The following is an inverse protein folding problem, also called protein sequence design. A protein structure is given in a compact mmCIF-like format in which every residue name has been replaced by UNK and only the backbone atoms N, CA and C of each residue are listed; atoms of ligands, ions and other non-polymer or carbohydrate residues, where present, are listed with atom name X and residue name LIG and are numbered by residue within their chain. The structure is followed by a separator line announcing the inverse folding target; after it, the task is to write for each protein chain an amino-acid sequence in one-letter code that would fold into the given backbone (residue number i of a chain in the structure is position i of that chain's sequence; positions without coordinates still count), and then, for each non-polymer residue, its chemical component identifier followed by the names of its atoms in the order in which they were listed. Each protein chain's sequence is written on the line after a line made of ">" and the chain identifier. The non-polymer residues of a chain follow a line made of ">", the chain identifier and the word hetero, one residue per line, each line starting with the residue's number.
data_IF_758760716763
#
_entry.id   IF_758760716763
#
_cell.length_a   1.000
_cell.length_b   1.000
_cell.length_c   1.000
_cell.angle_alpha   90.00
_cell.angle_beta   90.00
_cell.angle_gamma   90.00
#
_symmetry.space_group_name_H-M   'P 1'
#
loop_
_entity.id
_entity.type
_entity.pdbx_description
1 polymer ?
#
# COMPACT_ATOMS: atom_id res chain seq x y z
N UNK A 1 -4.70 -1.49 -2.76
CA UNK A 1 -4.93 -0.83 -4.32
C UNK A 1 -6.99 -0.46 -3.95
N UNK A 2 -6.76 0.84 -4.35
CA UNK A 2 -8.46 1.48 -4.59
C UNK A 2 -8.35 1.49 -6.00
N UNK A 3 -9.61 1.55 -6.35
CA UNK A 3 -9.87 1.41 -7.72
C UNK A 3 -11.60 1.37 -8.17
N UNK A 4 -11.96 1.80 -9.36
CA UNK A 4 -13.58 1.86 -9.77
C UNK A 4 -13.41 2.84 -11.00
N UNK A 5 -14.89 3.49 -11.16
CA UNK A 5 -15.41 3.22 -12.27
C UNK A 5 -14.72 4.88 -12.62
N UNK A 6 -14.84 5.36 -13.96
CA UNK A 6 -14.18 6.29 -14.31
C UNK A 6 -15.41 7.84 -14.86
N UNK A 7 -16.51 7.06 -14.18
CA UNK A 7 -17.83 8.18 -14.20
C UNK A 7 -18.35 7.92 -12.78
N UNK A 8 -18.12 7.58 -11.68
CA UNK A 8 -18.10 7.36 -10.74
C UNK A 8 -19.88 8.23 -10.09
N UNK A 9 -20.53 7.81 -9.19
CA UNK A 9 -21.48 8.46 -8.61
C UNK A 9 -20.87 9.49 -7.36
N UNK A 10 -21.74 10.19 -7.00
CA UNK A 10 -21.14 11.26 -5.52
C UNK A 10 -20.87 10.59 -4.47
N UNK A 11 -21.74 9.60 -4.61
CA UNK A 11 -21.37 8.41 -3.04
C UNK A 11 -20.23 7.72 -3.35
N UNK A 12 -20.42 7.19 -5.09
CA UNK A 12 -18.63 6.27 -5.22
C UNK A 12 -17.23 6.99 -4.63
N UNK A 13 -17.51 8.49 -5.60
CA UNK A 13 -16.53 9.40 -4.76
C UNK A 13 -16.54 9.62 -3.49
N UNK A 14 -17.43 10.15 -2.67
CA UNK A 14 -17.41 10.25 -1.55
C UNK A 14 -16.70 8.45 -0.95
N UNK A 15 -17.21 7.91 -0.68
CA UNK A 15 -16.70 6.27 -0.14
C UNK A 15 -15.12 5.89 -0.73
N UNK A 16 -14.85 6.84 -1.78
CA UNK A 16 -13.76 6.36 -1.91
C UNK A 16 -12.26 7.35 -1.36
N UNK A 17 -12.79 8.43 -1.48
CA UNK A 17 -12.09 9.59 -0.58
C UNK A 17 -12.40 8.72 0.44
N UNK A 18 -13.32 8.99 1.32
CA UNK A 18 -13.21 8.28 2.73
C UNK A 18 -11.98 7.16 3.33
N UNK A 19 -12.59 6.03 2.47
CA UNK A 19 -11.75 4.82 2.60
C UNK A 19 -10.70 4.90 2.44
N UNK A 20 -9.74 5.89 1.38
CA UNK A 20 -8.59 5.81 1.22
C UNK A 20 -7.95 6.95 2.08
N UNK A 21 -8.67 8.14 2.67
CA UNK A 21 -7.84 8.64 3.96
C UNK A 21 -8.01 7.89 4.88
N UNK A 22 -8.80 7.15 5.61
CA UNK A 22 -8.92 6.20 6.54
C UNK A 22 -7.51 5.34 6.65
N UNK A 23 -7.26 4.39 5.35
CA UNK A 23 -6.43 3.53 5.15
C UNK A 23 -5.23 4.72 5.38
N UNK A 24 -4.78 5.81 5.16
CA UNK A 24 -3.92 6.01 4.94
C UNK A 24 -3.32 6.56 6.30
N UNK A 25 -4.14 7.00 7.20
CA UNK A 25 -4.34 7.07 8.34
C UNK A 25 -3.50 6.60 9.19
N UNK A 26 -3.90 5.37 8.46
CA UNK A 26 -3.28 3.67 9.57
C UNK A 26 -1.98 3.73 8.77
N UNK A 27 -0.89 4.44 8.07
CA UNK A 27 0.05 4.31 7.94
C UNK A 27 -0.23 3.39 5.80
N UNK A 28 -1.11 3.09 5.66
CA UNK A 28 -1.40 2.13 4.73
C UNK A 28 -1.16 2.61 3.05
N UNK A 29 -0.54 3.02 2.81
CA UNK A 29 -0.17 2.81 1.18
C UNK A 29 -1.14 3.03 0.23
N UNK A 30 -1.80 3.84 -0.61
CA UNK A 30 -2.65 3.50 -1.13
C UNK A 30 -2.48 3.91 -2.57
N UNK A 31 -2.49 2.52 -3.58
CA UNK A 31 -1.96 2.31 -4.97
C UNK A 31 -3.16 2.74 -6.09
N UNK A 32 -3.28 3.51 -6.96
CA UNK A 32 -3.71 3.86 -7.61
C UNK A 32 -3.43 4.56 -9.13
N UNK A 33 -4.39 4.33 -10.14
CA UNK A 33 -4.19 4.28 -11.25
C UNK A 33 -4.18 5.56 -11.81
N UNK A 34 -4.90 6.75 -11.07
CA UNK A 34 -4.71 8.41 -11.66
C UNK A 34 -5.73 8.53 -12.81
N UNK A 35 -6.57 7.90 -13.19
CA UNK A 35 -7.78 7.94 -13.68
C UNK A 35 -8.92 8.90 -13.39
N UNK A 36 -9.81 9.46 -14.62
CA UNK A 36 -10.60 10.03 -13.78
C UNK A 36 -11.71 9.09 -12.40
N UNK A 37 -12.30 9.98 -12.07
CA UNK A 37 -13.39 9.48 -10.91
C UNK A 37 -12.67 8.55 -9.58
N UNK A 38 -12.85 7.29 -9.39
CA UNK A 38 -12.75 6.63 -8.43
C UNK A 38 -11.00 6.98 -7.90
N UNK A 39 -10.48 6.38 -8.69
CA UNK A 39 -8.76 6.95 -8.38
C UNK A 39 -8.35 8.16 -8.27
N UNK A 40 -8.95 8.86 -8.70
CA UNK A 40 -8.61 10.46 -8.14
C UNK A 40 -9.21 11.01 -7.16
N UNK A 41 -10.29 10.43 -6.38
CA UNK A 41 -10.80 10.46 -5.16
C UNK A 41 -10.09 9.52 -4.45
N UNK A 42 -9.46 8.48 -4.18
CA UNK A 42 -8.87 7.41 -3.85
C UNK A 42 -6.92 8.16 -3.66
N UNK A 43 -6.93 9.21 -4.85
CA UNK A 43 -5.51 9.44 -3.96
C UNK A 43 -5.71 10.91 -3.62
N UNK A 44 -7.06 11.87 -4.05
CA UNK A 44 -7.36 12.87 -2.61
C UNK A 44 -7.83 12.48 -1.25
N UNK A 45 -8.26 11.30 -1.02
CA UNK A 45 -8.53 10.99 0.46
C UNK A 45 -7.16 10.83 1.02
N UNK A 46 -6.19 9.90 0.00
CA UNK A 46 -4.90 8.93 0.76
C UNK A 46 -4.00 10.65 1.30
N UNK A 47 -3.99 11.36 0.21
CA UNK A 47 -3.42 12.87 0.16
C UNK A 47 -3.06 13.80 1.43
N UNK A 48 -4.67 13.50 2.29
CA UNK A 48 -4.85 14.39 3.11
C UNK A 48 -4.45 13.91 4.84
N UNK A 49 -4.16 12.66 4.74
CA UNK A 49 -3.63 11.79 5.84
C UNK A 49 -2.32 10.84 5.67
N UNK A 50 -1.59 10.83 4.89
CA UNK A 50 -0.69 9.75 4.42
C UNK A 50 -0.17 9.97 2.97
N UNK A 51 0.10 8.64 2.49
CA UNK A 51 0.70 8.73 1.23
C UNK A 51 0.27 7.64 -0.24
N UNK A 52 0.28 8.17 -0.98
CA UNK A 52 -0.14 7.03 -2.27
C UNK A 52 1.04 6.95 -3.72
N UNK A 53 0.39 6.28 -4.18
CA UNK A 53 1.29 5.54 -5.12
C UNK A 53 0.18 5.75 -6.36
N UNK A 54 0.96 6.63 -7.98
CA UNK A 54 -0.45 6.61 -8.93
C UNK A 54 0.91 5.46 -9.69
N UNK A 55 0.14 5.00 -10.40
CA UNK A 55 0.44 4.19 -11.81
C UNK A 55 0.32 4.37 -12.83
N UNK A 56 1.35 4.63 -13.80
CA UNK A 56 0.92 5.50 -15.05
C UNK A 56 0.73 4.50 -16.41
N UNK A 57 -0.07 4.61 -16.92
CA UNK A 57 -0.17 3.61 -18.63
C UNK A 57 0.18 4.99 -19.48
N UNK A 58 1.30 5.64 -19.53
CA UNK A 58 2.06 6.33 -20.26
C UNK A 58 3.24 6.63 -19.98
N UNK A 59 4.21 7.42 -20.33
CA UNK A 59 5.57 8.12 -20.19
C UNK A 59 5.21 9.29 -19.14
N UNK A 60 6.19 8.99 -17.91
CA UNK A 60 5.88 9.92 -16.42
C UNK A 60 5.91 11.12 -16.79
N UNK A 61 6.51 12.12 -17.88
CA UNK A 61 6.11 12.98 -18.25
C UNK A 61 5.22 13.49 -18.95
N UNK A 62 4.00 12.14 -19.32
CA UNK A 62 2.95 13.13 -19.43
C UNK A 62 1.73 12.65 -18.20
N UNK A 63 0.83 14.24 -18.05
CA UNK A 63 -0.02 13.92 -16.91
C UNK A 63 -1.02 13.85 -17.40
N UNK A 64 -1.66 12.10 -17.40
CA UNK A 64 -3.18 11.83 -18.30
C UNK A 64 -4.03 11.23 -16.86
N UNK A 65 -4.99 11.72 -16.43
CA UNK A 65 -5.42 12.60 -17.76
C UNK A 65 -5.17 14.32 -17.46
N UNK A 66 -5.26 15.01 -18.01
CA UNK A 66 -4.68 16.34 -18.30
C UNK A 66 -5.58 17.09 -16.84
N UNK A 67 -6.73 16.64 -16.70
CA UNK A 67 -7.12 17.66 -15.71
C UNK A 67 -6.22 16.95 -14.00
N UNK A 68 -5.42 15.98 -13.88
CA UNK A 68 -5.37 15.26 -13.23
C UNK A 68 -3.65 16.07 -12.86
N UNK A 69 -3.22 16.90 -13.64
CA UNK A 69 -1.58 17.10 -13.13
C UNK A 69 -1.43 17.38 -12.46
N UNK A 70 -2.21 18.34 -11.25
CA UNK A 70 -1.76 19.04 -10.50
C UNK A 70 -2.08 18.21 -9.19
N UNK A 71 -2.91 17.14 -9.35
CA UNK A 71 -2.89 15.60 -8.28
C UNK A 71 -1.59 14.87 -8.78
N UNK A 72 -1.16 15.15 -10.03
CA UNK A 72 0.06 14.21 -9.99
C UNK A 72 1.45 14.52 -9.28
N UNK A 73 1.23 15.90 -9.27
CA UNK A 73 2.42 17.11 -8.70
C UNK A 73 2.36 16.65 -7.17
N UNK A 74 1.22 16.85 -6.49
CA UNK A 74 0.72 16.71 -5.45
C UNK A 74 1.31 15.03 -4.53
N UNK A 75 0.96 14.10 -5.64
CA UNK A 75 1.24 12.90 -5.50
C UNK A 75 3.04 12.49 -6.03
N UNK A 76 3.64 13.31 -6.26
CA UNK A 76 5.10 13.36 -6.80
C UNK A 76 5.94 13.59 -4.99
N UNK A 77 5.66 15.00 -4.76
CA UNK A 77 6.00 15.62 -3.61
C UNK A 77 5.71 14.77 -2.21
N UNK A 78 4.49 13.96 -1.97
CA UNK A 78 3.92 13.13 -0.84
C UNK A 78 3.44 12.03 -0.96
N UNK A 79 4.70 11.06 -2.15
CA UNK A 79 4.32 9.25 -2.38
C UNK A 79 5.39 9.37 -3.95
N UNK A 80 4.67 9.05 -4.41
CA UNK A 80 5.24 8.28 -6.13
C UNK A 80 4.50 8.46 -7.02
N UNK A 81 4.96 8.95 -8.52
CA UNK A 81 3.94 8.44 -9.24
C UNK A 81 5.10 7.42 -10.29
N UNK A 82 4.90 6.73 -11.05
CA UNK A 82 5.49 5.30 -11.68
C UNK A 82 5.13 4.81 -12.54
N UNK A 83 5.91 4.60 -13.72
CA UNK A 83 5.64 4.08 -14.92
C UNK A 83 6.66 2.96 -15.51
N UNK A 84 6.04 2.06 -15.87
CA UNK A 84 6.52 1.52 -16.72
C UNK A 84 7.47 1.52 -18.00
N UNK A 85 6.33 2.62 -18.88
CA UNK A 85 6.65 3.04 -20.00
C UNK A 85 8.21 3.92 -20.68
N UNK A 86 8.89 4.43 -21.23
CA UNK A 86 10.11 5.36 -21.48
C UNK A 86 9.19 6.44 -21.40
N UNK A 87 10.09 7.64 -20.78
CA UNK A 87 9.54 9.00 -21.12
C UNK A 87 9.30 9.09 -22.76
N UNK A 88 8.62 10.52 -22.94
CA UNK A 88 8.02 10.44 -24.05
C UNK A 88 6.52 9.62 -24.78
N UNK A 89 6.49 8.81 -24.17
CA UNK A 89 5.40 7.48 -24.54
C UNK A 89 4.01 7.80 -24.48
N UNK A 90 3.24 8.56 -25.63
CA UNK A 90 2.26 9.00 -25.33
C UNK A 90 0.80 7.82 -24.95
N UNK A 91 -0.30 8.29 -24.39
CA UNK A 91 -0.88 7.47 -23.25
C UNK A 91 -1.93 7.00 -24.92
N UNK A 92 -2.39 5.55 -24.74
CA UNK A 92 -2.95 4.29 -25.47
C UNK A 92 -3.56 3.95 -24.93
N UNK A 93 -5.19 3.50 -25.30
CA UNK A 93 -6.13 2.73 -24.67
C UNK A 93 -5.17 1.43 -24.23
N UNK A 94 -4.48 0.57 -25.00
CA UNK A 94 -4.29 -0.88 -24.35
C UNK A 94 -2.83 -0.34 -23.44
N UNK A 95 -2.70 0.32 -22.94
CA UNK A 95 -1.70 0.51 -22.06
C UNK A 95 -2.51 0.74 -20.24
N UNK A 96 -3.36 1.22 -20.37
CA UNK A 96 -4.38 1.16 -19.24
C UNK A 96 -4.32 -0.52 -18.64
N UNK A 97 -5.29 -1.29 -19.24
CA UNK A 97 -5.19 -2.89 -19.30
C UNK A 97 -3.74 -3.34 -18.59
N UNK A 98 -3.18 -3.05 -18.97
CA UNK A 98 -1.62 -3.85 -19.18
C UNK A 98 -1.08 -2.75 -17.76
N UNK A 99 -0.97 -1.75 -17.25
CA UNK A 99 -0.41 -1.05 -16.42
C UNK A 99 -1.49 -1.52 -15.34
N UNK A 100 -2.57 -2.33 -15.53
CA UNK A 100 -3.17 -2.53 -13.71
C UNK A 100 -2.62 -3.58 -12.76
N UNK A 101 -1.87 -4.25 -14.19
CA UNK A 101 -1.56 -5.33 -13.19
C UNK A 101 -0.02 -5.10 -12.25
N UNK A 102 -0.04 -3.75 -12.62
CA UNK A 102 1.04 -3.04 -11.67
C UNK A 102 0.19 -2.61 -10.27
N UNK A 103 -0.30 -2.08 -10.90
CA UNK A 103 -2.02 -1.14 -9.41
C UNK A 103 -2.04 -2.80 -8.51
N UNK A 104 -2.56 -4.00 -9.00
CA UNK A 104 -2.62 -5.59 -8.28
C UNK A 104 -1.28 -6.03 -7.65
N UNK A 105 -0.41 -5.75 -8.32
CA UNK A 105 0.80 -6.60 -7.74
C UNK A 105 1.84 -5.86 -7.11
N UNK A 106 1.38 -4.23 -6.53
CA UNK A 106 2.05 -3.67 -5.73
C UNK A 106 1.23 -3.20 -4.51
N UNK A 107 -0.12 -3.95 -3.91
CA UNK A 107 -0.98 -3.91 -3.46
C UNK A 107 -1.42 -5.31 -2.53
N UNK A 108 -1.31 -5.59 -1.11
CA UNK A 108 -1.71 -6.62 -0.74
C UNK A 108 -3.62 -6.84 -0.79
N UNK A 109 -4.02 -5.71 -1.30
CA UNK A 109 -5.43 -6.01 -1.36
C UNK A 109 -6.26 -5.06 -2.32
N UNK A 110 -7.10 -5.10 -3.10
CA UNK A 110 -7.57 -4.13 -4.13
C UNK A 110 -8.82 -3.88 -3.40
N UNK A 111 -9.35 -2.75 -3.85
CA UNK A 111 -10.75 -2.24 -3.30
C UNK A 111 -11.37 -1.94 -4.24
N UNK A 112 -12.64 -2.54 -4.90
CA UNK A 112 -13.42 -2.02 -5.98
C UNK A 112 -14.77 -1.37 -5.36
N UNK A 113 -14.57 0.12 -5.67
CA UNK A 113 -15.53 1.45 -4.88
C UNK A 113 -16.75 1.32 -5.87
N UNK A 114 -16.57 1.70 -7.23
CA UNK A 114 -18.05 1.57 -8.52
C UNK A 114 -17.32 0.77 -9.55
N UNK A 115 -18.32 -0.25 -10.38
CA UNK A 115 -17.67 -0.50 -10.89
C UNK A 115 -19.02 -1.09 -11.53
N UNK A 116 -19.39 -0.63 -13.32
CA UNK A 116 -20.29 -1.77 -13.81
C UNK A 116 -19.89 -2.64 -14.53
N UNK A 117 -21.00 -3.48 -15.44
CA UNK A 117 -20.39 -4.70 -15.53
C UNK A 117 -19.32 -5.20 -16.55
N UNK A 118 -19.02 -3.89 -17.19
CA UNK A 118 -17.97 -3.81 -17.96
C UNK A 118 -16.80 -3.19 -17.97
N UNK A 119 -16.35 -3.16 -16.69
CA UNK A 119 -15.66 -2.00 -16.02
C UNK A 119 -13.95 -2.04 -16.09
N UNK A 120 -12.94 -1.51 -16.22
CA UNK A 120 -12.08 -1.66 -16.30
C UNK A 120 -11.54 -2.22 -14.86
N UNK A 121 -12.07 -1.41 -13.71
CA UNK A 121 -11.53 -2.10 -12.60
C UNK A 121 -12.14 -3.38 -12.30
N UNK A 122 -12.97 -3.96 -13.03
CA UNK A 122 -12.76 -5.50 -12.93
C UNK A 122 -11.48 -6.25 -13.52
N UNK A 123 -10.70 -5.72 -14.50
CA UNK A 123 -10.02 -6.52 -14.60
C UNK A 123 -8.24 -6.29 -13.71
N UNK A 124 -8.72 -5.14 -13.01
CA UNK A 124 -7.83 -4.81 -12.12
C UNK A 124 -8.20 -6.01 -10.48
N UNK A 125 -9.35 -5.84 -10.54
CA UNK A 125 -9.59 -7.23 -9.57
C UNK A 125 -9.29 -8.33 -9.52
N UNK A 126 -9.76 -9.06 -11.20
CA UNK A 126 -9.50 -10.26 -11.95
C UNK A 126 -7.81 -10.61 -11.55
N UNK A 127 -7.08 -9.70 -12.06
CA UNK A 127 -5.84 -9.90 -11.52
C UNK A 127 -5.03 -9.80 -10.21
N UNK A 128 -5.73 -9.53 -9.08
CA UNK A 128 -5.37 -9.63 -8.23
C UNK A 128 -5.65 -10.98 -7.07
N UNK A 129 -6.86 -11.28 -8.01
CA UNK A 129 -7.01 -12.73 -7.46
C UNK A 129 -6.26 -13.51 -8.22
N UNK A 130 -5.92 -13.39 -9.82
CA UNK A 130 -4.45 -14.16 -10.36
C UNK A 130 -3.64 -13.96 -9.40
N UNK A 131 -3.43 -13.30 -9.09
CA UNK A 131 -1.79 -13.10 -8.14
C UNK A 131 -1.78 -13.72 -6.52
N UNK A 132 -3.10 -14.00 -6.37
CA UNK A 132 -3.40 -14.21 -4.87
C UNK A 132 -3.60 -13.46 -4.16
N UNK A 133 -3.84 -12.09 -4.16
CA UNK A 133 -4.67 -10.85 -3.88
C UNK A 133 -5.92 -10.79 -2.84
N UNK A 134 -6.37 -10.54 -2.11
CA UNK A 134 -7.77 -10.29 -1.70
C UNK A 134 -8.08 -9.20 -2.66
N UNK A 135 -9.47 -9.21 -2.54
CA UNK A 135 -10.31 -8.60 -3.28
C UNK A 135 -11.37 -7.77 -2.10
N UNK A 136 -11.94 -6.99 -2.20
CA UNK A 136 -12.84 -6.42 -1.28
C UNK A 136 -13.75 -5.17 -2.55
N UNK A 137 -15.25 -5.35 -2.10
CA UNK A 137 -15.59 -5.03 -2.94
C UNK A 137 -16.74 -4.00 -2.24
N UNK A 138 -16.98 -2.73 -2.57
CA UNK A 138 -18.13 -1.52 -1.95
C UNK A 138 -19.35 -2.01 -2.25
N UNK A 139 -20.57 -2.26 -1.73
CA UNK A 139 -22.05 -2.69 -2.23
C UNK A 139 -22.33 -1.22 -2.29
N UNK A 140 -23.66 -1.12 -3.54
CA UNK A 140 -24.12 -0.17 -3.83
C UNK A 140 -25.53 -0.88 -4.54
N UNK A 141 -26.47 -0.02 -4.41
CA UNK A 141 -27.78 -0.03 -4.54
C UNK A 141 -28.14 -1.07 -6.26
N UNK A 142 -28.87 -2.22 -6.03
CA UNK A 142 -29.34 -2.93 -7.47
C UNK A 142 -29.82 -2.32 -8.59
N UNK A 143 -30.59 -0.93 -8.11
CA UNK A 143 -31.10 -0.23 -9.27
C UNK A 143 -29.87 0.61 -9.89
N UNK A 144 -28.55 0.72 -9.41
CA UNK A 144 -27.57 1.40 -9.85
C UNK A 144 -26.71 0.70 -10.76
N UNK A 145 -26.34 1.28 -11.69
CA UNK A 145 -25.72 0.50 -13.29
C UNK A 145 -23.81 0.44 -12.95
N UNK A 146 -23.89 1.36 -11.86
CA UNK A 146 -22.38 1.95 -11.26
C UNK A 146 -21.93 0.25 -10.54
N UNK A 147 -23.24 -0.39 -9.69
CA UNK A 147 -22.79 -1.19 -8.41
C UNK A 147 -22.79 -2.76 -8.89
N UNK A 148 -23.47 -2.70 -10.09
CA UNK A 148 -23.39 -4.09 -11.00
C UNK A 148 -22.57 -4.96 -10.29
N UNK A 149 -21.08 -4.36 -11.06
CA UNK A 149 -19.74 -5.35 -10.90
C UNK A 149 -19.14 -5.35 -9.74
N UNK A 150 -19.62 -4.36 -8.65
CA UNK A 150 -18.80 -4.54 -7.35
C UNK A 150 -20.14 -5.50 -6.63
N UNK A 151 -21.56 -5.79 -7.15
CA UNK A 151 -22.23 -6.81 -6.16
C UNK A 151 -22.04 -7.84 -6.96
N UNK A 152 -21.62 -8.22 -8.09
CA UNK A 152 -21.04 -9.21 -8.76
C UNK A 152 -19.87 -9.47 -7.79
N UNK A 153 -19.17 -9.05 -7.82
CA UNK A 153 -17.82 -9.18 -7.43
C UNK A 153 -18.33 -10.05 -5.90
N UNK A 154 -18.86 -9.39 -4.92
CA UNK A 154 -19.33 -9.85 -3.22
C UNK A 154 -19.96 -11.55 -3.57
N UNK A 155 -21.00 -11.42 -4.64
CA UNK A 155 -21.52 -12.92 -4.94
C UNK A 155 -20.57 -14.16 -5.61
N UNK A 156 -19.25 -13.52 -5.70
CA UNK A 156 -18.47 -14.24 -6.61
C UNK A 156 -17.57 -14.51 -5.14
N UNK A 157 -17.90 -13.76 -3.63
CA UNK A 157 -16.62 -14.35 -2.73
C UNK A 157 -15.90 -13.14 -2.62
N UNK A 158 -15.76 -12.12 -2.95
CA UNK A 158 -15.38 -10.88 -2.72
C UNK A 158 -16.14 -10.15 -1.17
N UNK A 159 -15.03 -9.79 -0.10
CA UNK A 159 -15.00 -9.47 0.81
C UNK A 159 -16.05 -8.48 0.91
N UNK A 160 -17.32 -8.14 1.10
CA UNK A 160 -18.03 -6.40 1.20
C UNK A 160 -17.27 -5.81 2.23
N UNK A 161 -17.16 -4.71 2.11
CA UNK A 161 -16.47 -3.38 3.22
C UNK A 161 -17.33 -2.40 2.71
N UNK A 162 -17.54 -1.86 4.11
CA UNK A 162 -18.77 -0.20 4.27
C UNK A 162 -17.59 0.29 4.56
N UNK A 163 -15.95 0.16 5.13
CA UNK A 163 -15.18 1.07 5.77
C UNK A 163 -14.06 0.73 5.51
N UNK A 164 -12.72 1.42 5.98
CA UNK A 164 -11.39 0.97 5.60
C UNK A 164 -11.34 -0.27 7.49
N UNK A 165 -11.92 0.06 8.18
CA UNK A 165 -11.61 -0.86 9.09
C UNK A 165 -12.10 -2.68 8.70
N UNK A 166 -13.04 -2.72 8.12
CA UNK A 166 -12.80 -3.72 7.15
C UNK A 166 -12.19 -4.62 6.29
N UNK A 167 -11.18 -3.90 6.06
CA UNK A 167 -9.87 -4.37 5.08
C UNK A 167 -8.91 -4.38 6.50
N UNK A 168 -8.81 -3.72 6.83
CA UNK A 168 -7.80 -3.62 8.34
C UNK A 168 -8.13 -4.79 8.86
N UNK A 169 -9.20 -5.21 8.88
CA UNK A 169 -9.75 -6.79 9.91
C UNK A 169 -8.60 -8.00 9.12
N UNK A 170 -8.76 -7.92 7.96
CA UNK A 170 -7.82 -9.46 7.16
C UNK A 170 -6.53 -8.75 7.52
N UNK A 171 -5.32 -7.62 7.66
CA UNK A 171 -4.53 -7.38 8.06
C UNK A 171 -3.78 -7.31 9.43
N UNK A 172 -3.41 -7.95 9.89
CA UNK A 172 -2.39 -8.10 11.20
C UNK A 172 -1.43 -6.72 11.39
N UNK A 173 -1.59 -5.67 10.53
CA UNK A 173 -0.55 -4.66 10.73
C UNK A 173 -0.56 -4.20 12.13
N UNK A 174 -1.67 -4.09 12.40
CA UNK A 174 -1.46 -3.56 13.73
C UNK A 174 -1.17 -3.90 15.14
N UNK A 175 -0.56 -5.30 15.06
CA UNK A 175 0.46 -5.85 15.78
C UNK A 175 1.59 -6.05 15.78
N UNK A 176 1.96 -4.99 14.29
CA UNK A 176 3.28 -4.73 14.12
C UNK A 176 4.06 -3.91 13.92
N UNK A 177 3.16 -2.94 14.85
CA UNK A 177 3.08 -1.28 14.81
C UNK A 177 3.71 -0.94 16.74
N UNK A 178 3.23 -1.94 17.24
CA UNK A 178 3.33 -2.44 18.71
C UNK A 178 5.07 -3.08 18.80
N UNK A 179 5.56 -4.16 17.70
CA UNK A 179 6.89 -4.44 17.80
C UNK A 179 7.84 -3.34 17.18
N UNK A 180 7.15 -2.22 16.01
CA UNK A 180 8.49 -1.15 15.91
C UNK A 180 8.50 -0.27 16.76
N UNK A 181 7.68 -0.06 17.49
CA UNK A 181 8.03 1.40 19.01
C UNK A 181 7.88 0.78 19.91
N UNK A 182 8.09 -0.49 20.22
CA UNK A 182 8.78 -1.25 21.22
C UNK A 182 10.36 -0.07 21.15
N UNK A 183 10.46 1.15 22.02
CA UNK A 183 11.64 1.83 22.64
C UNK A 183 12.66 0.28 22.63
N UNK A 184 13.63 -0.21 21.46
CA UNK A 184 14.69 -1.32 21.99
C UNK A 184 15.14 -1.31 23.78
N UNK A 185 14.14 -1.86 24.52
CA UNK A 185 14.33 -1.86 25.88
C UNK A 185 15.33 -2.74 26.05
N UNK A 186 16.96 -2.05 25.95
CA UNK A 186 18.18 -2.86 25.80
C UNK A 186 18.56 -2.31 26.95
N UNK A 187 18.85 -3.72 28.07
CA UNK A 187 19.59 -3.24 29.36
C UNK A 187 20.88 -2.49 29.30
N UNK A 188 21.53 -1.82 30.27
CA UNK A 188 22.61 -1.34 29.72
C UNK A 188 23.84 -2.05 29.20
N UNK A 189 23.73 -3.49 29.64
CA UNK A 189 24.80 -4.30 28.68
C UNK A 189 24.73 -4.43 27.80
N UNK A 190 22.67 -4.72 27.25
CA UNK A 190 22.84 -5.16 25.95
C UNK A 190 22.92 -3.58 25.01
N UNK A 191 22.37 -2.70 25.31
CA UNK A 191 23.19 -1.34 24.44
C UNK A 191 24.36 -1.32 23.86
N UNK A 192 25.62 -1.56 25.57
CA UNK A 192 26.71 -1.47 24.74
C UNK A 192 27.29 -2.12 23.75
N UNK A 193 26.54 -2.95 23.88
CA UNK A 193 26.90 -4.49 23.16
C UNK A 193 26.49 -4.43 21.49
N UNK A 194 25.03 -3.75 21.53
CA UNK A 194 24.27 -3.13 20.25
C UNK A 194 24.84 -2.01 19.39
N UNK A 195 25.61 -0.80 20.60
CA UNK A 195 26.12 -0.15 19.75
C UNK A 195 28.02 -0.14 19.04
N UNK A 196 28.26 -1.75 19.45
CA UNK A 196 29.50 -1.71 18.56
C UNK A 196 29.00 -2.77 17.25
N UNK A 197 27.79 -3.29 16.98
CA UNK A 197 27.33 -4.07 16.29
C UNK A 197 27.48 -2.95 15.02
N UNK A 198 27.57 -3.06 13.73
CA UNK A 198 27.47 -2.61 12.45
C UNK A 198 27.01 -3.48 11.37
N UNK A 199 25.60 -3.21 10.54
CA UNK A 199 25.66 -4.00 9.43
C UNK A 199 26.28 -3.91 8.22
N UNK A 200 27.28 -2.84 8.10
CA UNK A 200 28.42 -2.78 7.03
C UNK A 200 29.51 -3.39 7.37
N UNK A 201 29.90 -3.84 8.93
CA UNK A 201 30.82 -4.85 8.81
C UNK A 201 30.88 -6.21 10.16
N UNK A 202 31.25 -7.14 9.30
CA UNK A 202 31.56 -8.16 10.42
C UNK A 202 32.14 -8.08 12.07
N UNK A 203 31.87 -7.54 12.81
CA UNK A 203 32.51 -7.49 14.65
C UNK A 203 32.72 -9.05 15.11
N UNK A 204 34.02 -9.45 15.09
CA UNK A 204 34.10 -10.64 15.79
C UNK A 204 33.89 -10.29 17.68
N UNK A 205 33.59 -11.53 18.06
CA UNK A 205 33.12 -11.73 19.52
C UNK A 205 34.17 -11.27 20.65
N UNK A 206 35.35 -11.68 20.20
CA UNK A 206 37.47 -10.98 20.73
C UNK A 206 37.31 -9.65 20.82
N UNK A 207 36.42 -9.35 19.33
CA UNK A 207 36.77 -7.43 19.36
C UNK A 207 35.26 -6.77 20.41
N UNK A 208 34.44 -7.32 20.56
CA UNK A 208 33.59 -7.15 21.81
C UNK A 208 34.29 -7.13 22.52
N UNK A 209 34.47 -7.93 23.80
CA UNK A 209 35.06 -8.69 24.62
C UNK A 209 36.23 -7.32 24.63
N UNK A 210 37.23 -7.03 23.96
CA UNK A 210 38.15 -6.36 23.85
C UNK A 210 37.54 -5.13 24.60
N UNK A 211 36.79 -4.61 23.24
CA UNK A 211 36.10 -2.68 23.74
C UNK A 211 35.32 -2.50 25.09
N UNK A 212 34.68 -3.87 25.86
CA UNK A 212 33.46 -3.47 26.49
C UNK A 212 34.66 -3.93 28.24
N UNK A 213 35.72 -4.87 27.56
CA UNK A 213 36.31 -5.52 29.02
C UNK A 213 35.80 -6.19 30.03
N UNK A 214 34.72 -6.51 29.15
CA UNK A 214 33.62 -7.75 29.79
C UNK A 214 34.24 -9.42 29.66
N UNK A 215 33.59 -10.48 30.48
CA UNK A 215 33.78 -11.85 30.54
C UNK A 215 33.09 -12.57 29.24
N UNK A 216 33.92 -12.88 28.42
CA UNK A 216 33.67 -14.15 27.49
C UNK A 216 32.02 -14.39 27.57
N UNK A 217 32.08 -15.26 29.07
CA UNK A 217 30.26 -15.83 29.29
C UNK A 217 29.65 -14.79 29.16
N UNK A 218 29.26 -13.54 29.98
CA UNK A 218 28.34 -12.94 29.69
C UNK A 218 27.88 -12.03 28.10
N UNK A 219 28.97 -11.71 27.50
CA UNK A 219 28.54 -11.40 26.07
C UNK A 219 28.17 -12.47 25.14
N UNK A 220 28.62 -13.61 25.06
CA UNK A 220 27.97 -14.60 24.49
C UNK A 220 25.96 -14.82 24.64
N UNK A 221 25.72 -14.35 26.06
CA UNK A 221 24.94 -14.86 26.73
C UNK A 221 24.15 -13.84 25.78
N UNK A 222 24.63 -12.30 25.84
CA UNK A 222 23.81 -11.20 25.60
C UNK A 222 23.55 -11.48 24.58
N UNK A 223 24.40 -11.66 23.87
CA UNK A 223 24.47 -11.62 22.12
C UNK A 223 23.37 -13.05 21.98
N UNK A 224 23.20 -13.93 22.89
CA UNK A 224 22.34 -15.24 22.63
C UNK A 224 20.72 -14.48 22.49
N UNK A 225 20.46 -13.68 23.48
CA UNK A 225 19.57 -13.34 24.31
C UNK A 225 18.81 -12.19 23.03
N UNK A 226 19.78 -11.62 22.67
CA UNK A 226 19.64 -10.28 21.38
C UNK A 226 19.26 -11.15 20.60
N UNK A 227 20.12 -12.24 20.18
CA UNK A 227 19.38 -12.89 18.91
C UNK A 227 18.39 -13.91 19.02
N UNK A 228 18.11 -13.97 20.16
CA UNK A 228 16.81 -15.06 19.71
C UNK A 228 15.53 -13.70 19.99
N UNK A 229 15.74 -12.48 20.27
CA UNK A 229 14.78 -11.79 20.48
C UNK A 229 14.68 -10.74 18.92
N UNK A 230 15.65 -11.37 17.95
CA UNK A 230 15.69 -10.74 16.77
C UNK A 230 16.15 -9.48 16.42
N UNK A 231 17.37 -9.47 17.60
CA UNK A 231 18.28 -7.72 17.36
C UNK A 231 19.49 -7.79 16.49
N UNK A 232 19.91 -8.83 16.59
CA UNK A 232 21.31 -9.72 15.75
C UNK A 232 21.03 -10.26 15.31
#
# INVERSE_FOLDING_TARGET
>A
AVVGSRRPSAYGCSAAENIAAELAKQSVVVVSGAARGIDTAAHRGALRAGHTIAVLGCGIDYAYPPENKMLLQEIAANGAVISEYPPGTVPQPRFFPARNRIISGLAQGTVVVEAAGKSGALITAEMALNEGRDVFAVPGSIYSSQSVGCNRLIQQGAKLICSAADVMEEYPWQQRECLRTDKLCLSAEEAAVYALLSPEQAVTLDEIICKLRSDVSNIAFILLQMQLRGLV
#
